data_IF_460181390317
#
_entry.id   IF_460181390317
#
_cell.length_a   1.000
_cell.length_b   1.000
_cell.length_c   1.000
_cell.angle_alpha   90.00
_cell.angle_beta   90.00
_cell.angle_gamma   90.00
#
_symmetry.space_group_name_H-M   'P 1'
#
loop_
_entity.id
_entity.type
_entity.pdbx_description
1 polymer ?
#
# COMPACT_ATOMS: atom_id res chain seq x y z
N UNK A 1 9.19 7.39 8.71
CA UNK A 1 8.01 6.94 7.73
C UNK A 1 8.14 6.48 6.34
N UNK A 2 7.92 5.34 6.30
CA UNK A 2 8.19 4.64 4.87
C UNK A 2 7.46 5.25 3.69
N UNK A 3 8.63 5.72 2.70
CA UNK A 3 8.04 6.41 1.29
C UNK A 3 7.01 5.43 0.27
N UNK A 4 6.47 6.10 -0.47
CA UNK A 4 6.23 4.97 -1.67
C UNK A 4 7.23 4.70 -2.45
N UNK A 5 7.67 3.26 -2.66
CA UNK A 5 8.37 2.93 -3.33
C UNK A 5 8.72 3.13 -4.70
N UNK A 6 7.18 4.38 -5.30
CA UNK A 6 6.71 4.16 -6.54
C UNK A 6 7.23 5.67 -7.01
N UNK A 7 6.74 6.14 -6.34
CA UNK A 7 6.86 7.95 -6.32
C UNK A 7 7.62 8.60 -5.33
N UNK A 8 7.78 8.20 -4.02
CA UNK A 8 9.10 8.26 -3.39
C UNK A 8 8.23 9.71 -2.21
N UNK A 9 7.23 9.52 -2.38
CA UNK A 9 5.88 10.46 -1.34
C UNK A 9 6.06 9.93 -0.45
N UNK A 10 5.76 10.49 0.88
CA UNK A 10 5.75 10.12 2.19
C UNK A 10 3.95 9.39 2.48
N UNK A 11 4.39 8.35 2.95
CA UNK A 11 2.99 7.98 3.24
C UNK A 11 2.78 7.98 4.84
N UNK A 12 1.74 8.14 5.31
CA UNK A 12 1.08 8.11 6.88
C UNK A 12 0.50 6.69 6.75
N UNK A 13 1.10 5.79 7.82
CA UNK A 13 1.59 4.28 8.25
C UNK A 13 0.05 4.42 8.65
N UNK A 14 -0.17 5.05 9.51
CA UNK A 14 -1.07 4.85 11.12
C UNK A 14 -2.77 4.92 9.73
N UNK A 15 -2.63 6.50 9.24
CA UNK A 15 -3.98 6.19 8.43
C UNK A 15 -4.17 5.13 7.03
N UNK A 16 -2.79 4.46 6.33
CA UNK A 16 -2.69 3.59 5.58
C UNK A 16 -3.00 2.12 6.55
N UNK A 17 -2.87 1.79 7.37
CA UNK A 17 -3.83 0.91 8.41
C UNK A 17 -4.60 0.39 8.97
N UNK A 18 -5.28 2.38 9.51
CA UNK A 18 -6.26 2.59 10.23
C UNK A 18 -7.53 1.80 9.30
N UNK A 19 -8.13 0.77 9.85
CA UNK A 19 -8.95 0.22 9.83
C UNK A 19 -10.46 1.19 9.48
N UNK A 20 -11.05 1.14 8.05
CA UNK A 20 -12.45 2.01 8.06
C UNK A 20 -13.80 1.49 8.26
N UNK A 21 -13.86 0.06 8.32
CA UNK A 21 -14.62 -0.69 8.57
C UNK A 21 -14.62 -2.26 8.60
N UNK A 22 -15.42 -3.27 9.02
CA UNK A 22 -15.12 -4.47 8.56
C UNK A 22 -16.01 -5.28 7.34
N UNK A 23 -15.25 -6.05 6.88
CA UNK A 23 -15.98 -6.97 6.00
C UNK A 23 -17.45 -8.06 7.37
N UNK A 24 -18.14 -8.34 5.90
CA UNK A 24 -19.50 -9.35 6.68
C UNK A 24 -18.58 -10.43 6.84
N UNK A 25 -17.63 -11.14 7.16
CA UNK A 25 -16.77 -12.35 7.36
C UNK A 25 -15.57 -11.44 8.32
N UNK A 26 -15.23 -10.79 8.76
CA UNK A 26 -14.26 -10.08 9.77
C UNK A 26 -13.28 -9.23 9.17
N UNK A 27 -12.62 -9.33 8.30
CA UNK A 27 -11.67 -9.25 7.49
C UNK A 27 -11.98 -7.30 7.64
N UNK A 28 -10.75 -6.55 7.68
CA UNK A 28 -10.45 -5.38 7.84
C UNK A 28 -10.71 -4.56 6.81
N UNK A 29 -11.52 -3.64 6.67
CA UNK A 29 -11.46 -2.95 5.57
C UNK A 29 -10.38 -1.61 5.52
N UNK A 30 -9.63 -1.50 4.85
CA UNK A 30 -8.49 -0.01 4.52
C UNK A 30 -8.85 0.94 3.57
N UNK A 31 -8.76 2.39 4.08
CA UNK A 31 -9.20 3.27 2.41
C UNK A 31 -8.07 3.38 1.76
N UNK A 32 -8.36 2.74 0.40
CA UNK A 32 -7.14 2.58 -0.82
C UNK A 32 -6.61 4.19 -1.32
N UNK A 33 -7.19 5.28 -0.78
CA UNK A 33 -6.73 6.23 -0.64
C UNK A 33 -5.79 7.27 0.39
N UNK A 34 -6.00 6.97 1.42
CA UNK A 34 -4.77 6.90 2.23
C UNK A 34 -3.78 6.31 2.33
N UNK A 35 -3.71 5.14 2.17
CA UNK A 35 -2.65 4.32 1.31
C UNK A 35 -2.83 3.13 1.27
N UNK A 36 -2.01 2.40 0.21
CA UNK A 36 -2.45 1.04 0.49
C UNK A 36 -0.90 0.06 0.68
N UNK A 37 -0.84 -1.35 0.79
CA UNK A 37 0.38 -1.88 0.47
C UNK A 37 0.24 -3.19 0.01
N UNK A 38 1.06 -3.95 -0.45
CA UNK A 38 0.84 -5.10 -1.11
C UNK A 38 2.22 -6.00 -0.85
N UNK A 39 2.34 -7.30 -0.19
CA UNK A 39 3.46 -8.09 0.03
C UNK A 39 3.82 -8.70 -1.56
N UNK A 40 5.24 -8.55 -1.49
CA UNK A 40 6.04 -8.63 -2.75
C UNK A 40 7.65 -9.53 -2.14
N UNK A 41 7.61 -10.62 -2.22
CA UNK A 41 8.98 -11.45 -2.11
C UNK A 41 9.80 -11.01 -1.17
N UNK A 42 8.62 -11.85 0.09
CA UNK A 42 8.83 -11.67 1.35
C UNK A 42 8.66 -10.28 2.10
N UNK A 43 8.50 -9.21 1.40
CA UNK A 43 8.31 -8.05 2.51
C UNK A 43 7.16 -7.28 2.30
N UNK A 44 6.46 -6.33 2.73
CA UNK A 44 5.94 -5.34 2.61
C UNK A 44 6.15 -3.72 2.27
N UNK A 45 5.36 -4.20 1.10
CA UNK A 45 5.72 -2.62 0.17
C UNK A 45 4.53 -1.32 0.57
N UNK A 46 4.70 -0.18 0.61
CA UNK A 46 4.01 0.44 0.91
C UNK A 46 3.50 1.45 -0.41
N UNK A 47 2.26 2.11 -0.61
CA UNK A 47 1.93 2.52 -1.82
C UNK A 47 0.94 4.07 -0.92
N UNK A 48 1.27 5.52 -1.47
CA UNK A 48 0.52 6.39 -1.50
C UNK A 48 -1.18 6.62 -2.13
N UNK A 49 -1.17 5.13 -2.98
CA UNK A 49 -2.57 4.89 -3.34
C UNK A 49 -2.63 4.22 -4.30
N UNK A 50 -3.88 3.37 -4.81
CA UNK A 50 -4.10 2.54 -5.80
C UNK A 50 -3.41 2.62 -7.10
N UNK A 51 -2.49 3.88 -7.94
CA UNK A 51 -2.14 4.18 -9.06
C UNK A 51 -0.50 3.66 -8.57
N UNK A 52 0.11 3.83 -7.91
CA UNK A 52 1.24 3.46 -7.44
C UNK A 52 1.49 2.31 -7.50
N UNK A 53 0.10 1.53 -6.26
CA UNK A 53 0.23 -0.28 -6.11
C UNK A 53 0.18 -0.46 -7.76
N UNK A 54 -0.73 -0.68 -8.77
CA UNK A 54 -0.84 -0.89 -9.68
C UNK A 54 0.41 -1.06 -10.51
N UNK A 55 0.81 0.20 -10.86
CA UNK A 55 2.58 -0.14 -11.39
C UNK A 55 3.41 -0.59 -10.74
N UNK A 56 3.32 -0.45 -9.49
CA UNK A 56 4.38 -2.10 -8.83
C UNK A 56 3.94 -3.02 -9.48
N UNK A 57 2.67 -3.53 -8.90
CA UNK A 57 2.23 -4.74 -10.04
C UNK A 57 2.71 -4.95 -11.46
N UNK A 58 2.68 -4.04 -11.89
CA UNK A 58 2.93 -4.72 -13.61
C UNK A 58 4.20 -4.68 -13.76
N UNK A 59 5.33 -4.03 -13.02
CA UNK A 59 6.77 -4.11 -13.15
C UNK A 59 7.44 -4.06 -11.76
N UNK A 60 7.29 -4.64 -10.80
CA UNK A 60 7.77 -4.96 -9.17
C UNK A 60 8.94 -4.81 -9.53
N UNK A 61 10.06 -5.34 -10.29
CA UNK A 61 11.38 -5.37 -10.51
C UNK A 61 11.79 -4.07 -10.43
N UNK A 62 11.46 -2.87 -11.41
CA UNK A 62 12.16 -1.90 -11.55
C UNK A 62 11.32 -0.97 -10.22
N UNK A 63 10.96 -1.27 -9.39
CA UNK A 63 10.55 -0.50 -7.83
C UNK A 63 11.06 -0.86 -6.38
N UNK A 64 10.65 -2.59 -6.61
CA UNK A 64 11.41 -3.51 -5.43
C UNK A 64 12.87 -3.15 -5.33
N UNK A 65 13.46 -2.46 -4.79
CA UNK A 65 15.19 -2.28 -4.80
C UNK A 65 15.55 -2.76 -3.20
#
# INVERSE_FOLDING_TARGET
MPNCTVCEKQIDLDAARASTGQTAHGADEVDPNTGTRSFYDGEWYYFCGLQCRNNFLASPTNYAK
#
